data_IF_545714190526
#
_entry.id   IF_545714190526
#
_cell.length_a   1.000
_cell.length_b   1.000
_cell.length_c   1.000
_cell.angle_alpha   90.00
_cell.angle_beta   90.00
_cell.angle_gamma   90.00
#
_symmetry.space_group_name_H-M   'P 1'
#
loop_
_entity.id
_entity.type
_entity.pdbx_description
1 polymer ?
#
# COMPACT_ATOMS: atom_id res chain seq x y z
N UNK A 1 -1.83 -4.87 9.64
CA UNK A 1 -1.13 -6.33 8.93
C UNK A 1 0.46 -5.33 8.46
N UNK A 2 1.63 -5.96 8.76
CA UNK A 2 2.48 -5.33 8.09
C UNK A 2 3.10 -6.58 7.29
N UNK A 3 3.99 -6.60 6.87
CA UNK A 3 5.05 -7.49 5.60
C UNK A 3 6.38 -6.60 5.86
N UNK A 4 7.34 -7.70 5.75
CA UNK A 4 8.80 -6.47 5.43
C UNK A 4 9.70 -7.15 4.07
N UNK A 5 10.59 -6.53 3.57
CA UNK A 5 10.95 -7.02 2.64
C UNK A 5 12.71 -6.59 2.88
N UNK A 6 13.05 -7.54 2.36
CA UNK A 6 15.00 -7.15 2.41
C UNK A 6 15.76 -7.80 1.25
N UNK A 7 16.29 -6.89 0.68
CA UNK A 7 17.21 -6.95 -1.05
C UNK A 7 18.60 -5.80 -0.95
N UNK A 8 18.70 -6.09 -2.47
CA UNK A 8 19.74 -5.21 -3.15
C UNK A 8 19.22 -3.61 -3.03
N UNK A 9 19.44 -3.12 -1.81
CA UNK A 9 19.07 -1.48 -1.91
C UNK A 9 19.84 -0.36 -3.16
N UNK A 10 20.94 -0.94 -4.00
CA UNK A 10 21.64 -0.43 -4.38
C UNK A 10 20.51 -0.33 -6.23
N UNK A 11 19.44 -1.35 -6.00
CA UNK A 11 19.03 -1.37 -7.24
C UNK A 11 17.90 -0.32 -7.92
N UNK A 12 17.66 0.12 -9.11
CA UNK A 12 16.18 0.77 -9.42
C UNK A 12 15.08 -0.05 -9.22
N UNK A 13 14.23 0.90 -9.09
CA UNK A 13 12.61 0.03 -9.17
C UNK A 13 12.29 0.45 -10.80
N UNK A 14 11.87 -0.57 -11.57
CA UNK A 14 11.86 0.13 -12.68
C UNK A 14 10.64 0.54 -13.21
N UNK A 15 9.31 0.78 -11.91
CA UNK A 15 8.52 1.54 -12.60
C UNK A 15 7.96 2.71 -11.47
N UNK A 16 6.54 3.41 -11.97
CA UNK A 16 6.50 4.59 -10.96
C UNK A 16 5.31 4.48 -9.99
N UNK A 17 4.92 5.08 -8.90
CA UNK A 17 3.85 4.25 -8.12
C UNK A 17 2.39 4.14 -8.75
N UNK A 18 1.87 4.85 -10.33
CA UNK A 18 0.90 4.51 -11.04
C UNK A 18 1.23 3.36 -11.85
N UNK A 19 2.16 2.84 -12.07
CA UNK A 19 2.38 1.48 -12.64
C UNK A 19 1.89 0.34 -11.66
N UNK A 20 3.14 0.77 -10.20
CA UNK A 20 2.89 -0.32 -9.18
C UNK A 20 1.13 -0.43 -8.65
N UNK A 21 0.41 0.67 -8.42
CA UNK A 21 -1.15 0.65 -8.61
C UNK A 21 -1.83 0.13 -9.02
N UNK A 22 -1.38 -0.11 -10.53
CA UNK A 22 -2.28 -0.78 -11.70
C UNK A 22 -1.95 -2.39 -11.41
N UNK A 23 -0.82 -2.58 -11.23
CA UNK A 23 -0.72 -3.97 -10.71
C UNK A 23 -0.93 -4.76 -9.51
N UNK A 24 -0.72 -3.76 -8.08
CA UNK A 24 -1.54 -3.95 -6.87
C UNK A 24 -3.16 -4.98 -7.68
N UNK A 25 -3.83 -3.44 -8.09
CA UNK A 25 -5.71 -3.01 -7.80
C UNK A 25 -5.92 -3.65 -9.26
N UNK A 26 -5.68 -3.00 -10.34
CA UNK A 26 -6.38 -3.41 -11.53
C UNK A 26 -5.86 -1.76 -12.82
N UNK A 27 -5.54 -2.32 -13.70
CA UNK A 27 -5.80 -1.39 -14.63
C UNK A 27 -6.62 -0.55 -15.10
N UNK A 28 -7.94 -1.33 -15.22
CA UNK A 28 -9.51 -0.90 -15.26
C UNK A 28 -10.65 -1.61 -14.78
N UNK A 29 -11.29 -0.77 -13.97
CA UNK A 29 -12.68 -1.77 -13.44
C UNK A 29 -13.79 -1.10 -14.27
N UNK A 30 -14.40 -1.74 -15.11
CA UNK A 30 -15.53 -1.20 -15.80
C UNK A 30 -15.03 0.10 -16.85
N UNK A 31 -14.10 0.09 -17.41
CA UNK A 31 -13.36 0.89 -18.13
C UNK A 31 -12.71 2.11 -17.42
N UNK A 32 -13.08 2.68 -16.10
CA UNK A 32 -12.72 3.66 -14.99
C UNK A 32 -11.31 2.53 -14.76
N UNK A 33 -10.49 4.23 -14.53
CA UNK A 33 -9.18 3.82 -14.20
C UNK A 33 -9.39 3.84 -12.31
N UNK A 34 -8.53 3.48 -11.82
CA UNK A 34 -8.00 3.32 -10.05
C UNK A 34 -8.28 4.33 -9.66
N UNK A 35 -9.32 5.15 -8.53
CA UNK A 35 -9.56 6.34 -8.24
C UNK A 35 -8.27 6.07 -6.68
N UNK A 36 -7.12 6.92 -7.30
CA UNK A 36 -5.62 6.67 -6.13
C UNK A 36 -5.81 8.43 -5.46
N UNK A 37 -5.76 8.19 -4.33
CA UNK A 37 -4.72 9.08 -3.33
C UNK A 37 -3.34 8.14 -3.15
N UNK A 38 -2.63 9.50 -3.19
CA UNK A 38 -1.12 9.38 -2.90
C UNK A 38 -0.30 10.23 -1.83
N UNK A 39 0.77 9.68 -1.47
CA UNK A 39 1.49 10.67 -0.56
C UNK A 39 2.99 10.13 -0.74
N UNK A 40 3.96 10.96 -0.95
CA UNK A 40 5.23 10.19 -0.72
C UNK A 40 6.11 10.54 -2.56
N UNK A 41 7.23 9.79 -2.88
CA UNK A 41 7.94 9.80 -3.59
C UNK A 41 7.42 9.08 -4.95
N UNK A 42 6.86 9.78 -6.22
CA UNK A 42 6.49 9.46 -7.22
C UNK A 42 6.96 8.46 -8.28
N UNK A 43 8.43 8.38 -8.40
CA UNK A 43 9.27 7.65 -9.12
C UNK A 43 10.01 6.21 -8.21
N UNK A 44 9.64 5.95 -7.20
CA UNK A 44 10.10 5.25 -6.28
C UNK A 44 11.83 4.94 -5.73
N UNK A 45 12.16 6.19 -5.44
CA UNK A 45 13.23 5.89 -5.22
C UNK A 45 13.82 5.29 -4.13
N UNK A 46 14.58 4.16 -4.22
CA UNK A 46 15.14 2.69 -3.50
C UNK A 46 15.64 3.75 -2.03
N UNK A 47 16.05 4.74 -1.74
CA UNK A 47 17.39 5.42 -0.82
C UNK A 47 16.04 5.95 -0.17
N UNK A 48 15.22 6.48 -0.52
CA UNK A 48 14.17 7.08 0.37
C UNK A 48 13.08 6.76 0.50
N UNK A 49 12.67 5.70 -0.44
CA UNK A 49 11.37 4.94 -0.71
C UNK A 49 10.31 5.02 0.75
N UNK A 50 9.17 5.99 -0.15
CA UNK A 50 8.18 6.09 0.73
C UNK A 50 6.97 6.41 0.15
N UNK A 51 5.73 5.24 0.14
CA UNK A 51 4.80 5.77 -0.91
C UNK A 51 3.54 5.27 0.10
N UNK A 52 3.02 6.46 0.41
CA UNK A 52 1.44 5.67 0.39
C UNK A 52 0.26 5.61 0.05
N UNK A 53 -0.45 4.46 -0.27
CA UNK A 53 -1.19 4.40 -1.46
C UNK A 53 -3.22 4.47 -1.01
N UNK A 54 -3.78 5.03 -1.36
CA UNK A 54 -5.62 5.14 -0.95
C UNK A 54 -5.94 4.77 -2.15
N UNK A 55 -6.88 3.55 -2.42
CA UNK A 55 -8.07 3.62 -3.42
C UNK A 55 -9.26 3.58 -3.05
N UNK A 56 -9.95 4.45 -3.43
CA UNK A 56 -11.68 4.90 -3.33
C UNK A 56 -12.15 3.61 -3.84
N UNK A 57 -12.56 2.56 -2.97
CA UNK A 57 -13.57 1.63 -3.36
C UNK A 57 -14.76 1.80 -4.02
N UNK A 58 -15.70 2.44 -3.26
CA UNK A 58 -16.76 3.19 -4.18
C UNK A 58 -17.14 3.67 -4.86
N UNK A 59 -16.18 3.86 -6.05
CA UNK A 59 -16.25 4.26 -7.18
C UNK A 59 -16.15 3.40 -8.15
N UNK A 60 -15.33 2.35 -7.40
CA UNK A 60 -15.33 0.64 -8.21
C UNK A 60 -16.27 0.00 -7.72
N UNK A 61 -16.66 0.08 -6.66
CA UNK A 61 -17.82 -1.65 -5.95
C UNK A 61 -18.71 -0.82 -5.64
N UNK A 62 -19.75 -0.37 -6.05
CA UNK A 62 -20.96 -0.04 -5.11
C UNK A 62 -21.27 -0.71 -4.23
N UNK A 63 -21.03 -1.74 -3.25
CA UNK A 63 -21.17 -2.40 -1.98
C UNK A 63 -20.95 -1.83 -1.00
N UNK A 64 -19.50 -0.95 -1.25
CA UNK A 64 -19.21 -0.39 -0.59
C UNK A 64 -19.67 0.87 0.12
N UNK A 65 -20.86 1.80 -0.85
CA UNK A 65 -21.19 2.72 -0.71
C UNK A 65 -22.70 2.36 0.76
N UNK A 66 -22.78 1.35 0.57
CA UNK A 66 -23.97 0.31 1.53
C UNK A 66 -23.77 0.16 2.78
N UNK A 67 -22.47 0.12 3.30
CA UNK A 67 -22.16 -0.74 4.03
C UNK A 67 -22.41 -0.81 5.70
N UNK A 68 -23.26 -1.32 6.33
CA UNK A 68 -24.32 -1.35 7.44
C UNK A 68 -23.33 -1.13 8.60
N UNK A 69 -22.89 -0.40 9.22
CA UNK A 69 -21.90 -0.35 10.43
C UNK A 69 -23.03 -0.93 11.62
N UNK A 70 -22.08 -1.44 12.33
CA UNK A 70 -22.58 -2.62 13.51
C UNK A 70 -22.80 -1.87 14.42
N UNK A 71 -24.19 -2.37 14.37
CA UNK A 71 -25.10 -1.62 16.09
C UNK A 71 -24.30 -1.54 17.07
N UNK A 72 -24.51 -0.14 17.40
CA UNK A 72 -23.53 0.11 18.34
C UNK A 72 -21.88 1.21 18.30
N UNK A 73 -21.94 1.12 16.87
CA UNK A 73 -20.91 1.89 16.16
C UNK A 73 -21.42 3.40 16.16
N UNK A 74 -20.99 4.25 16.84
CA UNK A 74 -21.61 6.27 16.62
C UNK A 74 -20.99 6.57 15.59
N UNK A 75 -19.91 6.20 15.22
CA UNK A 75 -19.05 6.98 14.28
C UNK A 75 -18.69 5.95 12.73
N UNK A 76 -19.64 6.63 11.77
CA UNK A 76 -18.54 5.85 10.67
C UNK A 76 -17.11 6.75 10.08
N UNK A 77 -16.23 6.29 10.52
CA UNK A 77 -14.93 6.76 9.82
C UNK A 77 -14.88 6.21 8.44
N UNK A 78 -15.59 6.12 7.87
CA UNK A 78 -15.93 5.35 6.30
C UNK A 78 -14.65 4.46 5.66
N UNK A 79 -13.68 4.21 6.68
CA UNK A 79 -12.72 2.71 6.54
C UNK A 79 -12.82 2.10 5.92
N UNK A 80 -14.36 1.47 5.38
CA UNK A 80 -14.78 0.80 4.50
C UNK A 80 -14.74 1.09 3.20
N UNK A 81 -14.62 2.68 2.61
CA UNK A 81 -14.49 3.04 1.29
C UNK A 81 -13.70 2.85 0.96
N UNK A 82 -12.43 3.16 1.54
CA UNK A 82 -10.95 3.15 1.12
C UNK A 82 -10.28 1.99 1.34
N UNK A 83 -9.19 1.69 0.89
CA UNK A 83 -8.41 1.04 1.16
C UNK A 83 -7.24 1.51 1.59
N UNK A 84 -5.89 1.69 2.25
CA UNK A 84 -4.89 2.28 2.33
C UNK A 84 -3.74 1.51 2.51
N UNK A 85 -2.69 1.19 1.81
CA UNK A 85 -1.21 0.91 2.08
C UNK A 85 0.07 1.69 1.68
N UNK A 86 0.73 1.53 2.61
CA UNK A 86 1.92 2.31 2.29
C UNK A 86 3.56 1.15 2.11
N UNK A 87 4.31 1.50 1.46
CA UNK A 87 5.83 1.25 1.62
C UNK A 87 6.67 2.48 1.98
N UNK A 88 7.73 2.34 3.35
CA UNK A 88 8.12 2.80 3.70
C UNK A 88 9.14 1.64 3.99
N UNK A 89 10.42 2.21 4.53
CA UNK A 89 11.81 1.88 5.62
C UNK A 89 11.16 1.45 6.66
N UNK A 90 11.53 0.57 7.43
CA UNK A 90 11.44 0.81 9.38
C UNK A 90 12.05 1.65 9.31
N UNK A 91 11.03 1.96 10.41
CA UNK A 91 11.22 3.24 11.38
C UNK A 91 11.58 4.91 10.73
N UNK A 92 11.28 4.74 9.21
CA UNK A 92 11.21 5.77 8.54
C UNK A 92 9.96 7.24 8.93
N UNK A 93 9.24 6.32 9.83
CA UNK A 93 8.29 7.57 10.46
C UNK A 93 8.27 7.53 11.51
N UNK A 94 9.41 7.16 12.36
CA UNK A 94 9.92 7.49 13.56
C UNK A 94 10.88 8.47 13.58
N UNK A 95 11.98 8.32 12.89
CA UNK A 95 13.09 9.34 12.38
C UNK A 95 12.34 10.48 11.35
N UNK A 96 13.22 11.44 11.34
CA UNK A 96 12.56 12.51 10.21
C UNK A 96 13.28 11.49 8.65
N UNK A 97 13.07 10.27 8.54
CA UNK A 97 13.91 9.36 7.65
C UNK A 97 15.48 9.49 8.02
N UNK A 98 16.58 9.89 9.14
CA UNK A 98 17.63 9.61 9.36
C UNK A 98 17.87 8.62 10.04
N UNK A 99 17.00 8.02 10.75
CA UNK A 99 17.15 6.93 11.17
C UNK A 99 16.34 5.34 10.41
N UNK A 100 16.55 4.85 9.71
CA UNK A 100 15.76 4.08 8.93
C UNK A 100 16.38 2.57 9.07
N UNK A 101 14.96 1.67 9.39
CA UNK A 101 15.67 0.12 9.81
C UNK A 101 16.13 -0.49 8.56
N UNK A 102 16.59 -1.60 8.75
CA UNK A 102 17.40 -2.53 7.39
C UNK A 102 16.38 -3.05 6.61
N UNK A 103 15.04 -2.87 6.93
CA UNK A 103 13.81 -3.66 6.14
C UNK A 103 13.29 -2.17 5.65
N UNK A 104 13.11 -3.27 4.44
CA UNK A 104 11.42 -2.20 3.82
C UNK A 104 10.13 -2.69 4.50
N UNK A 105 8.89 -1.83 4.63
CA UNK A 105 7.77 -2.47 5.50
C UNK A 105 6.69 -1.91 4.43
N UNK A 106 5.77 -2.82 4.16
CA UNK A 106 4.75 -2.71 3.50
C UNK A 106 3.53 -2.90 4.96
N UNK A 107 3.08 -1.75 5.07
CA UNK A 107 1.83 -1.96 6.10
C UNK A 107 0.41 -1.16 6.03
N UNK A 108 -0.64 -1.43 6.62
CA UNK A 108 -2.05 -0.71 6.39
C UNK A 108 -2.28 -0.49 7.66
N UNK A 109 -3.09 0.68 7.84
CA UNK A 109 -3.54 1.51 9.19
C UNK A 109 -4.77 0.98 9.13
N UNK A 110 -5.64 0.04 8.23
CA UNK A 110 -6.95 -0.86 8.30
C UNK A 110 -6.51 -2.24 9.26
N UNK A 111 -6.85 -2.28 10.32
CA UNK A 111 -6.78 -3.48 11.19
C UNK A 111 -7.72 -4.23 10.96
N UNK A 112 -8.79 -4.30 10.74
CA UNK A 112 -9.63 -5.33 10.33
C UNK A 112 -9.37 -5.85 9.12
N UNK A 113 -9.73 -7.22 9.12
CA UNK A 113 -9.81 -8.38 7.57
C UNK A 113 -10.71 -8.18 6.83
N UNK A 114 -11.70 -7.18 6.99
CA UNK A 114 -12.42 -6.70 5.69
C UNK A 114 -12.03 -5.84 4.44
N UNK A 115 -10.89 -4.86 5.43
CA UNK A 115 -10.74 -3.19 4.81
C UNK A 115 -9.62 -3.45 3.34
N UNK A 116 -8.50 -4.06 3.69
CA UNK A 116 -7.34 -4.33 2.75
C UNK A 116 -7.61 -5.38 1.77
N UNK A 117 -7.74 -5.39 0.40
CA UNK A 117 -7.22 -6.25 -0.32
C UNK A 117 -5.72 -6.68 -0.37
N UNK A 118 -5.81 -7.67 0.51
CA UNK A 118 -4.29 -8.52 0.66
C UNK A 118 -3.72 -8.79 -0.34
N UNK A 119 -4.95 -9.47 -1.81
CA UNK A 119 -4.20 -9.50 -3.00
C UNK A 119 -3.50 -8.30 -3.51
N UNK A 120 -3.91 -7.28 -3.55
CA UNK A 120 -2.91 -5.72 -3.42
C UNK A 120 -1.64 -5.69 -2.99
N UNK A 121 -1.58 -5.67 -1.45
CA UNK A 121 -0.80 -6.06 -0.62
C UNK A 121 0.65 -6.85 -0.83
N UNK A 122 -0.02 -8.28 -1.32
CA UNK A 122 1.04 -9.26 -1.79
C UNK A 122 1.73 -9.09 -3.03
N UNK A 123 0.85 -8.58 -4.03
CA UNK A 123 1.46 -7.95 -5.45
C UNK A 123 2.67 -7.07 -5.06
N UNK A 124 2.11 -5.89 -4.24
CA UNK A 124 3.03 -4.82 -4.00
C UNK A 124 4.28 -5.05 -3.29
N UNK A 125 4.26 -6.44 -2.16
CA UNK A 125 5.55 -6.94 -2.00
C UNK A 125 6.62 -7.84 -2.69
N UNK A 126 5.80 -8.53 -4.10
CA UNK A 126 6.27 -9.90 -5.08
C UNK A 126 7.15 -8.26 -5.66
N UNK A 127 6.11 -7.32 -6.27
CA UNK A 127 7.06 -6.09 -7.29
C UNK A 127 8.13 -5.79 -6.92
N UNK A 128 8.08 -5.48 -5.13
CA UNK A 128 9.21 -4.60 -4.55
C UNK A 128 10.14 -5.40 -4.70
N UNK A 129 9.94 -6.89 -4.15
CA UNK A 129 11.02 -7.83 -3.70
C UNK A 129 11.89 -7.87 -5.10
N UNK A 130 10.98 -7.92 -6.01
CA UNK A 130 11.46 -8.21 -7.46
C UNK A 130 12.51 -7.92 -7.98
N UNK A 131 11.82 -6.58 -7.82
CA UNK A 131 12.71 -5.32 -8.41
C UNK A 131 14.39 -5.10 -7.74
N UNK A 132 14.30 -5.26 -6.36
CA UNK A 132 15.41 -5.53 -5.75
C UNK A 132 16.35 -6.47 -5.25
N UNK A 133 16.09 -7.56 -6.11
CA UNK A 133 16.62 -8.99 -5.88
C UNK A 133 16.09 -9.53 -4.65
N UNK A 134 15.13 -9.02 -3.74
CA UNK A 134 14.95 -9.30 -2.35
C UNK A 134 14.06 -10.53 -2.16
N UNK A 135 13.83 -10.62 -0.99
CA UNK A 135 12.44 -11.90 -0.09
C UNK A 135 11.82 -10.84 0.70
N UNK A 136 10.75 -11.57 1.00
CA UNK A 136 9.67 -11.34 2.32
C UNK A 136 10.69 -11.60 3.28
N UNK A 137 11.14 -10.95 4.13
CA UNK A 137 11.95 -11.07 5.72
C UNK A 137 11.00 -12.28 6.78
N UNK A 138 11.49 -12.70 7.58
CA UNK A 138 10.67 -13.43 8.54
C UNK A 138 10.47 -12.80 9.94
N UNK A 139 10.89 -11.67 9.54
CA UNK A 139 10.42 -10.71 10.75
C UNK A 139 8.92 -9.85 10.94
#
# INVERSE_FOLDING_TARGET
>A
MRLYIKGDYTKEIPFDYMELAKRMWFEKKDGIEPDLSYAGYLDLPIDKLSIHLELDKETHDVRWRSVQIKEGIKYDFLSHKSEYIQLDYEDAMMSDFREKGECLRIASTHLDLLTVDKRAMYIMAIEIATAIDGQISED
#
